data_IF_623817711613
#
_entry.id   IF_623817711613
#
_cell.length_a   1.000
_cell.length_b   1.000
_cell.length_c   1.000
_cell.angle_alpha   90.00
_cell.angle_beta   90.00
_cell.angle_gamma   90.00
#
_symmetry.space_group_name_H-M   'P 1'
#
loop_
_entity.id
_entity.type
_entity.pdbx_description
1 polymer ?
#
# COMPACT_ATOMS: atom_id res chain seq x y z
N UNK A 1 -8.58 -8.05 7.42
CA UNK A 1 -8.96 -6.45 6.68
C UNK A 1 -9.05 -6.50 5.47
N UNK A 2 -9.60 -6.11 4.85
CA UNK A 2 -9.74 -5.87 3.44
C UNK A 2 -8.66 -4.38 2.93
N UNK A 3 -8.23 -4.81 1.83
CA UNK A 3 -7.61 -3.21 1.64
C UNK A 3 -8.48 -2.61 0.68
N UNK A 4 -8.37 -1.42 1.36
CA UNK A 4 -9.68 -0.43 0.80
C UNK A 4 -9.21 0.28 -0.46
N UNK A 5 -8.15 0.04 -0.71
CA UNK A 5 -7.22 0.34 -2.08
C UNK A 5 -7.85 -0.16 -3.15
N UNK A 6 -7.91 -1.46 -3.32
CA UNK A 6 -8.23 -2.80 -3.68
C UNK A 6 -9.75 -2.82 -4.30
N UNK A 7 -10.66 -2.72 -3.63
CA UNK A 7 -12.07 -2.72 -3.49
C UNK A 7 -12.14 -1.55 -4.42
N UNK A 8 -11.84 -0.61 -3.74
CA UNK A 8 -11.91 0.67 -4.68
C UNK A 8 -11.46 0.71 -6.36
N UNK A 9 -10.41 0.45 -6.36
CA UNK A 9 -9.69 0.02 -7.72
C UNK A 9 -10.68 -0.56 -8.77
N UNK A 10 -11.18 -2.04 -8.23
CA UNK A 10 -11.95 -2.92 -8.74
C UNK A 10 -13.68 -1.81 -8.60
N UNK A 11 -14.15 -1.40 -7.42
CA UNK A 11 -15.16 -0.44 -7.86
C UNK A 11 -15.10 0.51 -9.21
N UNK A 12 -14.13 1.07 -9.47
CA UNK A 12 -13.81 1.61 -10.90
C UNK A 12 -13.19 1.34 -11.74
N UNK A 13 -13.22 0.40 -11.78
CA UNK A 13 -12.18 -0.83 -13.39
C UNK A 13 -10.92 -0.23 -13.00
N UNK A 14 -10.04 0.34 -12.32
CA UNK A 14 -8.50 0.78 -12.40
C UNK A 14 -7.46 -1.02 -11.98
N UNK A 15 -7.13 -0.59 -13.26
CA UNK A 15 -5.83 -1.65 -13.75
C UNK A 15 -5.28 -2.02 -12.73
N UNK A 16 -4.26 -0.73 -11.68
CA UNK A 16 -3.58 -0.42 -11.32
C UNK A 16 -4.07 0.47 -9.76
N UNK A 17 -3.53 -0.14 -8.48
CA UNK A 17 -3.50 0.56 -7.35
C UNK A 17 -2.45 0.46 -6.35
N UNK A 18 -2.42 1.97 -5.74
CA UNK A 18 -1.23 1.93 -5.12
C UNK A 18 -1.79 2.24 -3.45
N UNK A 19 -1.65 1.68 -2.16
CA UNK A 19 -1.04 2.20 -0.98
C UNK A 19 -0.24 2.65 -0.57
N UNK A 20 0.29 4.31 -0.32
CA UNK A 20 1.17 4.91 0.54
C UNK A 20 1.05 5.27 1.63
N UNK A 21 1.43 3.78 2.77
CA UNK A 21 1.76 4.45 4.41
C UNK A 21 2.20 5.74 4.94
N UNK A 22 2.42 6.60 5.41
CA UNK A 22 3.32 7.86 5.91
C UNK A 22 3.13 7.43 7.48
N UNK A 23 4.19 6.74 8.10
CA UNK A 23 4.08 6.75 9.19
C UNK A 23 4.28 7.91 10.18
N UNK A 24 3.91 8.76 10.89
CA UNK A 24 4.09 10.07 11.09
C UNK A 24 5.09 9.84 12.44
N UNK A 25 4.77 8.92 13.11
CA UNK A 25 5.98 8.82 14.40
C UNK A 25 7.29 8.69 13.97
N UNK A 26 8.00 9.83 15.35
CA UNK A 26 9.35 10.12 14.85
C UNK A 26 9.89 8.79 16.26
N UNK A 27 9.41 7.74 15.75
CA UNK A 27 9.84 6.53 16.62
C UNK A 27 10.75 5.84 15.53
N UNK A 28 10.69 5.47 14.38
CA UNK A 28 11.75 5.27 13.76
C UNK A 28 12.70 5.89 13.04
N UNK A 29 13.91 5.59 12.76
CA UNK A 29 15.00 6.57 11.86
C UNK A 29 14.94 6.18 10.31
N UNK A 30 15.27 7.19 9.27
CA UNK A 30 14.71 7.72 8.45
C UNK A 30 15.12 6.21 7.59
N UNK A 31 15.95 5.69 7.66
CA UNK A 31 16.62 4.04 6.77
C UNK A 31 15.08 3.29 6.76
N UNK A 32 14.79 3.02 8.10
CA UNK A 32 13.93 2.27 8.75
C UNK A 32 12.24 2.50 8.14
N UNK A 33 12.00 3.53 7.45
CA UNK A 33 11.11 4.22 7.18
C UNK A 33 10.78 4.08 5.74
N UNK A 34 11.22 3.98 5.17
CA UNK A 34 12.01 3.91 3.43
C UNK A 34 12.00 2.44 3.29
N UNK A 35 10.65 2.02 2.78
CA UNK A 35 10.42 0.32 2.74
C UNK A 35 9.19 0.36 1.34
N UNK A 36 9.69 -0.97 0.79
CA UNK A 36 8.23 -1.00 -0.24
C UNK A 36 8.19 -2.70 -0.26
N UNK A 37 7.03 -2.65 -0.42
CA UNK A 37 6.46 -4.45 -0.39
C UNK A 37 5.25 -4.66 -1.50
N UNK A 38 5.41 -6.07 -2.11
CA UNK A 38 4.42 -6.25 -2.86
C UNK A 38 3.80 -7.11 -2.10
N UNK A 39 1.99 -7.00 -2.25
CA UNK A 39 1.42 -7.57 -1.85
C UNK A 39 0.53 -8.58 -2.62
N UNK A 40 -0.34 -9.89 -2.14
CA UNK A 40 -1.46 -10.37 -2.91
C UNK A 40 -3.04 -9.94 -2.35
N UNK A 41 -3.92 -9.66 -2.94
CA UNK A 41 -5.47 -9.46 -2.28
C UNK A 41 -6.27 -9.70 -3.77
N UNK A 42 -6.81 -10.36 -3.25
CA UNK A 42 -8.48 -10.96 -4.13
C UNK A 42 -7.57 -11.29 -5.59
N UNK A 43 -6.66 -12.41 -5.74
CA UNK A 43 -6.18 -12.43 -7.39
C UNK A 43 -5.44 -11.10 -7.69
N UNK A 44 -5.20 -9.69 -7.26
CA UNK A 44 -4.11 -8.72 -7.58
C UNK A 44 -3.18 -8.10 -7.15
N UNK A 45 -2.25 -8.04 -7.55
CA UNK A 45 -1.13 -7.62 -6.90
C UNK A 45 -0.92 -6.27 -6.75
N UNK A 46 -0.59 -5.65 -5.42
CA UNK A 46 -0.79 -4.52 -5.19
C UNK A 46 0.93 -3.97 -4.30
N UNK A 47 0.90 -3.09 -5.00
CA UNK A 47 2.46 -2.30 -4.48
C UNK A 47 1.94 -1.23 -3.11
N UNK A 48 3.30 -1.74 -2.16
CA UNK A 48 3.08 -1.03 -0.70
C UNK A 48 4.49 -0.03 -0.38
N UNK A 49 4.03 1.15 -0.39
CA UNK A 49 4.97 1.87 -0.13
C UNK A 49 5.24 2.79 1.02
N UNK A 50 6.50 2.67 2.09
CA UNK A 50 6.14 3.56 3.46
C UNK A 50 7.24 4.62 3.54
N UNK A 51 6.79 5.49 4.27
CA UNK A 51 8.37 6.58 4.57
C UNK A 51 7.18 7.46 6.05
#
# INVERSE_FOLDING_TARGET
MSLIPADYATQVGAEETALILFDRRGILDWDERCWQRQAQHQGRSIGMWGM
#
